data_IF_675516124189
#
_entry.id   IF_675516124189
#
_cell.length_a   1.000
_cell.length_b   1.000
_cell.length_c   1.000
_cell.angle_alpha   90.00
_cell.angle_beta   90.00
_cell.angle_gamma   90.00
#
_symmetry.space_group_name_H-M   'P 1'
#
loop_
_entity.id
_entity.type
_entity.pdbx_description
1 polymer ?
#
# COMPACT_ATOMS: atom_id res chain seq x y z
N UNK A 1 -9.81 -10.07 -11.38
CA UNK A 1 -9.24 -9.03 -11.04
C UNK A 1 -8.52 -8.72 -12.23
N UNK A 2 -8.51 -7.20 -12.27
CA UNK A 2 -7.60 -7.01 -13.80
C UNK A 2 -5.98 -7.41 -13.93
N UNK A 3 -5.67 -7.79 -14.86
CA UNK A 3 -4.52 -9.02 -15.62
C UNK A 3 -3.52 -7.97 -14.98
N UNK A 4 -3.73 -6.90 -15.11
CA UNK A 4 -2.07 -5.91 -14.79
C UNK A 4 -1.75 -6.00 -13.25
N UNK A 5 -2.72 -6.41 -12.71
CA UNK A 5 -2.18 -6.49 -10.53
C UNK A 5 -1.91 -7.73 -10.74
N UNK A 6 -2.48 -8.92 -11.36
CA UNK A 6 -2.31 -10.22 -11.21
C UNK A 6 -0.91 -10.21 -11.51
N UNK A 7 -0.40 -9.61 -12.86
CA UNK A 7 0.94 -9.71 -13.59
C UNK A 7 1.81 -9.00 -12.65
N UNK A 8 2.01 -8.07 -12.22
CA UNK A 8 2.36 -7.37 -11.02
C UNK A 8 2.98 -8.07 -10.14
N UNK A 9 1.71 -8.91 -9.38
CA UNK A 9 2.10 -9.50 -8.66
C UNK A 9 3.10 -11.04 -8.19
N UNK A 10 2.69 -11.60 -9.67
CA UNK A 10 3.92 -12.94 -10.50
C UNK A 10 5.17 -12.23 -10.06
N UNK A 11 5.12 -11.29 -11.13
CA UNK A 11 6.47 -10.61 -11.37
C UNK A 11 7.36 -10.23 -9.78
N UNK A 12 6.75 -9.93 -9.04
CA UNK A 12 7.09 -9.58 -7.91
C UNK A 12 6.60 -10.34 -6.73
N UNK A 13 7.04 -11.58 -7.15
CA UNK A 13 7.33 -12.39 -5.89
C UNK A 13 8.09 -14.11 -6.59
N UNK A 14 8.82 -13.96 -5.11
CA UNK A 14 9.52 -15.38 -5.29
C UNK A 14 8.99 -16.98 -4.74
N UNK A 15 9.73 -17.59 -5.46
CA UNK A 15 8.91 -19.31 -5.27
C UNK A 15 9.79 -19.73 -4.07
N UNK A 16 9.48 -20.09 -2.85
CA UNK A 16 10.12 -20.63 -1.52
C UNK A 16 9.54 -22.20 -1.33
N UNK A 17 10.31 -23.19 -1.52
CA UNK A 17 9.43 -24.45 -1.53
C UNK A 17 8.38 -24.24 -2.81
N UNK A 18 7.12 -24.66 -2.62
CA UNK A 18 6.34 -24.67 -3.15
C UNK A 18 4.89 -23.63 -3.11
N UNK A 19 5.61 -22.69 -2.44
CA UNK A 19 5.00 -21.13 -2.12
C UNK A 19 5.50 -20.33 -2.89
N UNK A 20 4.76 -19.64 -3.28
CA UNK A 20 4.86 -18.16 -4.13
C UNK A 20 4.46 -17.23 -2.64
N UNK A 21 5.76 -16.63 -2.77
CA UNK A 21 5.70 -15.11 -1.75
C UNK A 21 5.96 -13.97 -2.41
N UNK A 22 4.82 -12.64 -2.08
CA UNK A 22 4.27 -11.82 -2.84
C UNK A 22 5.78 -10.94 -1.95
N UNK A 23 6.69 -10.09 -2.51
CA UNK A 23 7.48 -9.37 -2.35
C UNK A 23 6.84 -8.04 -1.66
N UNK A 24 7.58 -7.43 -0.91
CA UNK A 24 6.90 -5.82 -0.13
C UNK A 24 6.02 -4.81 -1.01
N UNK A 25 6.44 -4.73 -2.08
CA UNK A 25 6.18 -3.81 -3.24
C UNK A 25 4.39 -4.38 -3.97
N UNK A 26 4.90 -5.71 -4.32
CA UNK A 26 3.36 -6.26 -4.76
C UNK A 26 2.36 -6.00 -3.45
N UNK A 27 2.77 -6.60 -2.63
CA UNK A 27 2.30 -6.23 -1.43
C UNK A 27 1.68 -4.79 -1.01
N UNK A 28 1.99 -3.80 -1.39
CA UNK A 28 1.51 -2.76 -1.00
C UNK A 28 0.74 -2.47 -2.30
N UNK A 29 0.85 -2.63 -3.90
CA UNK A 29 -0.02 -2.54 -4.78
C UNK A 29 -1.60 -3.31 -4.51
N UNK A 30 -1.25 -4.33 -4.23
CA UNK A 30 -2.60 -4.97 -3.80
C UNK A 30 -3.25 -4.44 -2.48
N UNK A 31 -3.08 -3.91 -1.83
CA UNK A 31 -3.11 -3.65 -0.59
C UNK A 31 -3.75 -2.31 -0.74
N UNK A 32 -3.18 -1.48 -1.80
CA UNK A 32 -3.75 -0.40 -2.21
C UNK A 32 -5.37 -0.15 -3.15
N UNK A 33 -5.49 -1.60 -3.61
CA UNK A 33 -6.46 -1.84 -4.68
C UNK A 33 -7.42 -2.15 -3.52
N UNK A 34 -7.35 -2.85 -2.59
CA UNK A 34 -8.05 -3.86 -1.49
C UNK A 34 -8.79 -2.61 -0.56
N UNK A 35 -7.74 -1.74 -0.28
CA UNK A 35 -8.36 -0.39 0.54
C UNK A 35 -8.83 0.41 -0.09
N UNK A 36 -9.06 1.00 -1.40
CA UNK A 36 -10.00 1.77 -2.28
C UNK A 36 -11.09 1.00 -2.82
N UNK A 37 -11.45 -0.42 -2.80
CA UNK A 37 -12.14 -0.58 -3.05
C UNK A 37 -13.63 -1.00 -1.85
N UNK A 38 -12.64 -1.74 -0.63
CA UNK A 38 -13.53 -1.20 0.49
C UNK A 38 -14.18 0.13 0.83
N UNK A 39 -13.17 0.87 0.31
CA UNK A 39 -13.85 2.60 0.83
C UNK A 39 -14.99 2.51 0.01
N UNK A 40 -14.80 2.26 -1.47
CA UNK A 40 -15.76 2.27 -2.64
C UNK A 40 -17.10 1.45 -2.49
N UNK A 41 -16.72 0.44 -1.71
CA UNK A 41 -18.21 -0.79 -1.00
C UNK A 41 -18.76 0.42 0.01
N UNK A 42 -18.14 0.89 0.85
CA UNK A 42 -18.87 1.26 1.68
C UNK A 42 -19.40 2.75 1.60
N UNK A 43 -19.07 3.28 0.78
CA UNK A 43 -19.73 4.06 0.49
C UNK A 43 -20.88 3.99 -0.27
N UNK A 44 -21.17 3.10 -0.90
CA UNK A 44 -22.29 2.29 -1.41
C UNK A 44 -22.93 1.67 -0.22
N UNK A 45 -23.01 1.62 0.38
CA UNK A 45 -23.87 0.79 1.85
C UNK A 45 -23.55 -0.61 2.20
N UNK A 46 -22.98 -1.13 1.36
CA UNK A 46 -22.50 -2.44 1.58
C UNK A 46 -21.69 -2.64 3.44
N UNK A 47 -21.78 -3.69 4.07
CA UNK A 47 -21.77 -3.91 5.30
C UNK A 47 -19.91 -4.04 5.72
N UNK A 48 -18.94 -3.06 4.84
CA UNK A 48 -17.57 -3.12 5.31
C UNK A 48 -17.10 -2.45 6.57
N UNK A 49 -16.46 -3.07 7.49
CA UNK A 49 -15.98 -2.37 8.96
C UNK A 49 -14.87 -1.59 8.85
N UNK A 50 -15.09 -0.44 9.57
CA UNK A 50 -14.09 0.79 9.05
C UNK A 50 -12.66 0.09 9.92
N UNK A 51 -12.52 -0.07 10.32
CA UNK A 51 -10.99 -1.34 11.33
C UNK A 51 -10.48 -2.13 9.64
N UNK A 52 -11.51 -2.17 8.80
CA UNK A 52 -10.74 -3.41 7.72
C UNK A 52 -10.34 -2.60 6.52
N UNK A 53 -11.26 -1.12 6.44
CA UNK A 53 -10.34 0.01 5.32
C UNK A 53 -9.12 0.34 6.43
N UNK A 54 -8.80 0.83 7.09
CA UNK A 54 -8.04 0.85 7.76
C UNK A 54 -6.63 -0.14 8.18
N UNK A 55 -6.90 -1.26 8.58
CA UNK A 55 -5.78 -2.28 8.06
C UNK A 55 -5.16 -2.10 7.21
N UNK A 56 -5.36 -2.30 5.91
CA UNK A 56 -4.38 -1.88 4.33
C UNK A 56 -3.85 -0.93 4.38
N UNK A 57 -4.11 0.53 5.06
CA UNK A 57 -3.54 1.64 5.00
C UNK A 57 -2.50 1.49 6.17
N UNK A 58 -2.60 0.95 7.13
CA UNK A 58 -1.42 0.85 8.20
C UNK A 58 -0.85 -0.27 7.67
N UNK A 59 -0.85 -1.39 7.03
CA UNK A 59 -0.13 -1.91 6.48
C UNK A 59 0.94 -1.85 5.68
N UNK A 60 0.13 -1.12 4.58
CA UNK A 60 1.38 -0.37 3.50
C UNK A 60 2.19 0.80 4.05
N UNK A 61 1.56 1.97 5.52
CA UNK A 61 2.52 2.31 6.33
C UNK A 61 3.65 1.29 6.54
N UNK A 62 3.61 0.36 7.18
CA UNK A 62 4.54 -0.89 7.93
C UNK A 62 5.28 -1.35 6.39
N UNK A 63 4.81 -2.13 6.08
CA UNK A 63 5.62 -2.28 4.77
C UNK A 63 6.31 -1.17 4.00
N UNK A 64 5.94 -0.25 3.94
CA UNK A 64 6.96 1.35 3.55
C UNK A 64 8.58 1.20 4.26
N UNK A 65 9.16 0.76 5.52
CA UNK A 65 9.51 0.73 6.38
C UNK A 65 10.93 0.08 6.08
N UNK A 66 10.56 -1.04 4.94
CA UNK A 66 11.20 -2.40 4.31
C UNK A 66 12.25 -1.32 2.98
N UNK A 67 11.79 -0.27 2.84
CA UNK A 67 12.73 0.67 1.47
C UNK A 67 13.30 1.77 2.09
N UNK A 68 14.20 1.61 1.76
CA UNK A 68 15.20 3.12 1.65
C UNK A 68 15.23 3.83 0.78
N UNK A 69 14.22 3.82 -0.25
CA UNK A 69 13.87 4.70 -1.07
C UNK A 69 14.66 4.73 -2.92
N UNK A 70 15.95 3.99 -2.33
CA UNK A 70 17.19 3.43 -3.64
C UNK A 70 16.13 2.95 -4.86
N UNK A 71 15.07 2.11 -4.63
CA UNK A 71 14.38 1.28 -5.33
C UNK A 71 13.26 1.89 -6.23
N UNK A 72 13.58 1.56 -7.97
CA UNK A 72 12.14 2.03 -8.60
C UNK A 72 11.77 1.00 -9.10
N UNK A 73 10.44 0.87 -9.41
CA UNK A 73 9.35 -0.29 -9.67
C UNK A 73 8.04 0.21 -10.49
N UNK A 74 8.48 -0.18 -11.74
CA UNK A 74 8.11 -0.08 -13.05
C UNK A 74 6.23 -0.94 -12.86
N UNK A 75 5.09 -0.04 -12.94
CA UNK A 75 3.98 -0.13 -12.49
C UNK A 75 3.01 0.20 -13.99
N UNK A 76 2.30 -0.37 -14.44
CA UNK A 76 0.97 0.15 -15.28
C UNK A 76 0.65 1.42 -15.24
N UNK A 77 0.01 2.29 -16.23
CA UNK A 77 -1.12 3.33 -15.90
C UNK A 77 -2.08 3.39 -14.87
N UNK A 78 -2.61 2.00 -14.88
CA UNK A 78 -4.01 1.48 -14.01
C UNK A 78 -2.68 1.08 -13.07
N UNK A 79 -2.09 0.80 -12.14
CA UNK A 79 -1.85 0.58 -10.99
C UNK A 79 -1.04 2.08 -10.75
N UNK A 80 -0.49 2.59 -11.51
CA UNK A 80 -0.27 4.49 -10.64
C UNK A 80 -1.53 5.10 -10.51
N UNK A 81 -2.60 4.87 -11.52
CA UNK A 81 -3.57 5.67 -10.80
C UNK A 81 -4.22 5.35 -9.76
N UNK A 82 -4.24 3.66 -9.69
CA UNK A 82 -4.80 3.49 -7.53
C UNK A 82 -3.80 4.06 -7.02
N UNK A 83 -2.56 3.36 -7.22
CA UNK A 83 -1.63 4.14 -6.15
C UNK A 83 -1.21 5.88 -6.08
N UNK A 84 -1.97 6.40 -6.70
CA UNK A 84 -2.22 7.97 -7.16
C UNK A 84 -3.55 8.15 -5.99
N UNK A 85 -4.54 7.35 -5.78
CA UNK A 85 -5.95 7.68 -5.31
C UNK A 85 -5.56 6.83 -3.90
N UNK A 86 -5.13 5.96 -3.68
CA UNK A 86 -4.52 5.96 -2.44
C UNK A 86 -3.73 6.87 -1.33
N UNK A 87 -2.44 7.67 -2.51
CA UNK A 87 -2.01 8.66 -1.63
C UNK A 87 -2.73 10.01 -1.59
N UNK A 88 -3.82 10.20 -2.17
CA UNK A 88 -5.03 11.27 -1.72
C UNK A 88 -5.73 11.08 -0.85
N UNK A 89 -6.12 9.79 -0.61
CA UNK A 89 -6.75 9.45 0.16
C UNK A 89 -5.84 9.53 1.85
N UNK A 90 -4.78 8.75 1.76
CA UNK A 90 -3.97 9.01 2.88
C UNK A 90 -3.66 10.66 3.37
N UNK A 91 -3.79 11.26 2.22
CA UNK A 91 -3.12 12.69 2.52
C UNK A 91 -4.41 13.70 3.28
N UNK A 92 -5.90 12.74 3.10
CA UNK A 92 -6.92 13.44 3.31
C UNK A 92 -7.23 12.70 4.62
N UNK A 93 -6.99 11.68 4.78
CA UNK A 93 -6.96 10.59 6.36
C UNK A 93 -5.38 10.02 6.58
N UNK A 94 -4.90 11.24 7.59
CA UNK A 94 -3.74 10.69 8.05
C UNK A 94 -3.36 9.28 9.01
N UNK A 95 -2.54 8.60 8.79
CA UNK A 95 -2.18 7.54 9.81
C UNK A 95 -1.57 7.94 10.71
N UNK A 96 -1.93 7.85 12.20
CA UNK A 96 -1.51 8.26 13.51
C UNK A 96 -0.23 7.47 13.34
N UNK A 97 1.24 7.62 12.88
CA UNK A 97 2.24 6.93 13.12
C UNK A 97 3.08 6.92 14.35
N UNK A 98 2.65 8.05 15.23
CA UNK A 98 2.93 8.27 16.42
C UNK A 98 2.69 7.01 17.79
N UNK A 99 1.14 6.74 17.21
CA UNK A 99 0.67 6.02 17.76
C UNK A 99 0.62 4.51 17.84
N UNK A 100 0.84 4.60 16.42
CA UNK A 100 1.14 2.81 15.93
C UNK A 100 2.20 2.29 15.90
N UNK A 101 3.55 3.38 15.80
CA UNK A 101 5.32 3.19 15.91
C UNK A 101 5.24 3.01 17.27
N UNK A 102 4.53 3.17 18.70
CA UNK A 102 4.82 3.54 20.05
C UNK A 102 5.25 2.26 20.50
N UNK A 103 6.56 2.45 21.15
CA UNK A 103 6.98 0.70 22.18
C UNK A 103 7.89 -0.01 21.32
N UNK A 104 7.68 0.43 19.56
CA UNK A 104 8.17 -0.17 18.66
C UNK A 104 10.16 -0.19 18.32
N UNK A 105 10.72 1.13 19.36
CA UNK A 105 11.51 1.24 18.78
C UNK A 105 12.28 1.79 17.71
N UNK A 106 11.41 2.15 16.55
CA UNK A 106 11.75 2.67 15.65
C UNK A 106 10.77 4.01 15.40
N UNK A 107 11.45 5.11 14.86
CA UNK A 107 10.45 6.12 14.49
C UNK A 107 9.42 6.23 13.95
N UNK A 108 8.33 7.11 13.98
CA UNK A 108 7.78 7.09 13.25
C UNK A 108 8.08 7.62 12.40
N UNK A 109 7.57 7.39 10.58
CA UNK A 109 7.80 8.38 9.41
C UNK A 109 6.54 9.07 9.70
N UNK A 110 7.27 10.64 8.98
CA UNK A 110 6.42 11.41 8.78
C UNK A 110 5.43 11.37 7.53
N UNK A 111 4.32 12.08 7.39
CA UNK A 111 3.12 11.68 6.20
C UNK A 111 4.30 11.89 5.19
N UNK A 112 4.46 13.11 4.93
CA UNK A 112 5.47 14.24 4.04
C UNK A 112 6.37 12.40 3.30
N UNK A 113 7.30 12.07 4.44
CA UNK A 113 8.19 11.09 4.13
C UNK A 113 7.93 10.06 3.20
N UNK A 114 6.31 9.57 3.93
CA UNK A 114 5.82 8.19 3.61
C UNK A 114 5.04 8.26 2.24
N UNK A 115 4.46 9.38 2.02
CA UNK A 115 3.61 9.72 0.75
C UNK A 115 5.30 10.15 -0.30
N UNK A 116 6.29 10.72 0.47
CA UNK A 116 7.43 11.04 -0.79
C UNK A 116 8.12 9.82 -1.29
N UNK A 117 8.27 8.74 0.03
CA UNK A 117 8.54 7.29 -0.68
C UNK A 117 7.71 6.62 -1.35
N UNK A 118 6.28 6.46 -1.56
CA UNK A 118 5.44 5.61 -2.06
C UNK A 118 5.21 6.63 -3.38
N UNK A 119 5.73 8.26 -3.81
CA UNK A 119 5.40 8.32 -5.10
C UNK A 119 6.98 8.35 -5.49
N UNK A 120 7.98 8.24 -4.96
CA UNK A 120 9.41 7.74 -5.38
C UNK A 120 9.49 6.35 -5.93
N UNK A 121 8.84 5.44 -5.49
CA UNK A 121 8.94 3.97 -5.48
C UNK A 121 8.19 3.69 -6.55
N UNK A 122 7.39 4.28 -6.94
CA UNK A 122 6.67 3.84 -7.96
C UNK A 122 6.18 4.74 -9.28
N UNK A 123 6.80 5.86 -9.10
CA UNK A 123 6.82 7.17 -10.16
C UNK A 123 5.49 8.10 -10.35
N UNK A 124 4.98 8.03 -9.09
CA UNK A 124 3.75 8.60 -8.91
C UNK A 124 4.08 10.41 -9.37
#
# INVERSE_FOLDING_TARGET
>A
MDDAYYDFAVSHSDIVGDIRILKPEALIVLKAVAFLENQRLKEKGDPVDQKDIDKHKRDIYRLAYVFDGSERYEVSDTIKERLRAFVEEVEKSPIDGKNMMRGQGIPAMGMVEFVGLLRNLFGL
#
